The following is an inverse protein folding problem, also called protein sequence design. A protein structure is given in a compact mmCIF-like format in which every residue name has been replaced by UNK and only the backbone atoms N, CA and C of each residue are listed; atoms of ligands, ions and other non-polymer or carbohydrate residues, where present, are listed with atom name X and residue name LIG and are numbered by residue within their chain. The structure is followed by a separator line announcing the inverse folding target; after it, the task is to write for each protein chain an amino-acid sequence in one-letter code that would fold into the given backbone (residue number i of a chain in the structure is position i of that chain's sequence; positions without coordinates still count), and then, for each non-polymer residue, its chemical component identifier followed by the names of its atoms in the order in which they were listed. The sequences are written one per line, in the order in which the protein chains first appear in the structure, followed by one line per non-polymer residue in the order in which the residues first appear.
data_IF_943713660774
#
_entry.id   IF_943713660774
#
_cell.length_a   1.000
_cell.length_b   1.000
_cell.length_c   1.000
_cell.angle_alpha   90.00
_cell.angle_beta   90.00
_cell.angle_gamma   90.00
#
_symmetry.space_group_name_H-M   'P 1'
#
loop_
_entity.id
_entity.type
_entity.pdbx_description
1 polymer ?
#
# COMPACT_ATOMS: atom_id res chain seq x y z
N UNK A 1 0.85 -14.76 -11.06
CA UNK A 1 1.89 -14.99 -9.70
C UNK A 1 1.57 -13.59 -9.32
N UNK A 2 1.07 -13.19 -8.13
CA UNK A 2 0.61 -12.11 -7.53
C UNK A 2 2.00 -11.11 -7.34
N UNK A 3 1.69 -10.02 -7.70
CA UNK A 3 2.70 -9.25 -7.43
C UNK A 3 2.67 -8.85 -5.71
N UNK A 4 4.22 -8.69 -5.39
CA UNK A 4 4.56 -8.54 -4.14
C UNK A 4 5.03 -6.70 -4.38
N UNK A 5 4.31 -5.52 -3.87
CA UNK A 5 4.44 -3.89 -3.79
C UNK A 5 4.76 -3.85 -2.21
N UNK A 6 6.12 -3.71 -1.81
CA UNK A 6 6.76 -3.10 -0.35
C UNK A 6 6.48 -1.51 -0.67
N UNK A 7 6.01 -0.58 0.36
CA UNK A 7 6.12 0.44 0.61
C UNK A 7 6.71 1.18 1.25
N UNK A 8 8.18 1.25 1.64
CA UNK A 8 8.56 1.74 2.78
C UNK A 8 8.11 3.42 3.23
N UNK A 9 7.94 3.74 4.49
CA UNK A 9 7.52 5.33 4.24
C UNK A 9 5.89 5.26 4.29
N UNK A 10 5.11 4.46 4.35
CA UNK A 10 3.74 4.25 4.10
C UNK A 10 2.97 5.00 4.94
N UNK A 11 3.32 5.60 6.17
CA UNK A 11 2.60 6.34 6.89
C UNK A 11 2.58 7.98 6.12
N UNK A 12 2.43 7.79 4.69
CA UNK A 12 1.90 8.82 3.77
C UNK A 12 0.84 8.68 3.50
N UNK A 13 0.00 8.66 4.45
CA UNK A 13 -1.62 8.15 4.16
C UNK A 13 -2.49 8.58 3.17
N UNK A 14 -2.40 9.54 2.36
CA UNK A 14 -3.07 10.34 1.23
C UNK A 14 -2.11 9.54 0.27
N UNK A 15 -0.97 9.51 0.15
CA UNK A 15 -0.08 9.12 -0.93
C UNK A 15 -0.42 7.28 -1.41
N UNK A 16 -0.10 6.82 0.26
CA UNK A 16 -0.29 5.32 0.17
C UNK A 16 -1.32 4.55 -0.18
N UNK A 17 -2.34 5.44 0.05
CA UNK A 17 -4.09 5.19 -0.33
C UNK A 17 -4.18 5.33 -1.35
N UNK A 18 -4.03 6.63 -2.68
CA UNK A 18 -3.88 6.78 -3.63
C UNK A 18 -3.22 5.52 -4.18
N UNK A 19 -2.17 5.56 -4.08
CA UNK A 19 -0.82 4.70 -4.65
C UNK A 19 -2.07 2.76 -4.99
N UNK A 20 -2.50 2.22 -3.58
CA UNK A 20 -3.14 1.40 -3.98
C UNK A 20 -3.80 1.10 -4.59
N UNK A 21 -5.26 2.16 -4.54
CA UNK A 21 -6.49 2.62 -5.30
C UNK A 21 -5.91 2.67 -7.28
N UNK A 22 -4.58 3.43 -7.62
CA UNK A 22 -4.37 3.27 -8.39
C UNK A 22 -3.73 1.66 -9.40
N UNK A 23 -2.98 1.16 -8.33
CA UNK A 23 -2.76 -0.23 -8.60
C UNK A 23 -3.83 -1.30 -8.74
N UNK A 24 -4.83 -1.14 -7.79
CA UNK A 24 -5.48 -1.96 -7.76
C UNK A 24 -6.97 -1.50 -8.81
N UNK A 25 -6.64 -0.61 -9.49
CA UNK A 25 -7.91 -0.19 -10.85
C UNK A 25 -7.38 -0.79 -11.70
N UNK A 26 -6.09 -1.98 -11.57
CA UNK A 26 -5.82 -2.83 -13.31
C UNK A 26 -6.49 -4.03 -12.79
N UNK A 27 -7.20 -4.43 -13.91
CA UNK A 27 -7.47 -5.92 -13.41
C UNK A 27 -6.77 -7.01 -13.24
N UNK A 28 -5.70 -6.71 -13.61
CA UNK A 28 -4.35 -8.31 -13.89
C UNK A 28 -3.42 -7.67 -12.51
N UNK A 29 -4.02 -6.63 -12.16
CA UNK A 29 -3.08 -6.23 -10.24
C UNK A 29 -3.85 -6.61 -9.26
N UNK A 30 -5.24 -7.20 -9.36
CA UNK A 30 -5.91 -7.01 -8.08
C UNK A 30 -5.49 -8.24 -6.94
N UNK A 31 -4.88 -8.98 -7.69
CA UNK A 31 -3.79 -10.34 -6.57
C UNK A 31 -3.00 -9.58 -5.84
N UNK A 32 -2.46 -8.37 -6.29
CA UNK A 32 -1.33 -7.71 -5.52
C UNK A 32 -1.05 -7.91 -3.81
N UNK A 33 -0.25 -8.67 -3.51
CA UNK A 33 -0.06 -8.18 -2.15
C UNK A 33 1.26 -7.24 -1.34
N UNK A 34 0.20 -6.39 -1.12
CA UNK A 34 0.90 -5.18 -0.46
C UNK A 34 1.86 -5.76 1.08
N UNK A 35 2.73 -4.93 1.38
CA UNK A 35 3.78 -4.52 2.56
C UNK A 35 3.92 -3.88 3.38
N UNK A 36 3.63 -2.82 4.06
CA UNK A 36 3.69 -1.24 4.26
C UNK A 36 4.74 -1.30 5.90
N UNK A 37 5.22 -0.45 5.19
CA UNK A 37 6.53 -0.58 6.62
C UNK A 37 6.80 1.14 6.60
N UNK A 38 6.36 1.52 8.16
CA UNK A 38 6.86 2.67 8.76
C UNK A 38 8.06 2.59 9.81
N UNK A 39 8.02 3.95 10.25
CA UNK A 39 9.27 3.68 11.89
C UNK A 39 7.72 3.87 12.74
N UNK A 40 6.98 4.76 12.26
CA UNK A 40 5.75 5.25 13.32
C UNK A 40 4.56 4.18 13.20
N UNK A 41 4.36 3.58 13.91
CA UNK A 41 3.24 2.62 14.31
C UNK A 41 2.16 3.17 14.54
N UNK A 42 1.64 4.50 14.61
CA UNK A 42 0.47 5.28 14.65
C UNK A 42 0.15 5.71 13.31
N UNK A 43 1.29 5.77 12.26
CA UNK A 43 0.82 6.41 10.59
C UNK A 43 0.25 5.30 10.22
N UNK A 44 1.28 3.70 10.23
CA UNK A 44 1.21 2.37 9.88
C UNK A 44 -0.58 1.70 10.27
N UNK A 45 -0.95 2.36 11.90
CA UNK A 45 -2.34 2.40 12.04
C UNK A 45 -3.06 2.78 11.25
N UNK A 46 -3.35 3.95 11.03
CA UNK A 46 -4.00 4.53 10.18
C UNK A 46 -4.27 4.22 8.22
N UNK A 47 -3.39 3.31 7.62
CA UNK A 47 -3.52 2.86 6.71
C UNK A 47 -4.82 1.87 6.27
N UNK A 48 -5.28 1.22 7.58
CA UNK A 48 -6.50 0.42 7.51
C UNK A 48 -7.55 1.29 7.28
#
# INVERSE_FOLDING_TARGET
MAIKVSVIGAGSIGFTRKLMQDILSVPELQDTHFAFHDINKQNLNMIT
#
